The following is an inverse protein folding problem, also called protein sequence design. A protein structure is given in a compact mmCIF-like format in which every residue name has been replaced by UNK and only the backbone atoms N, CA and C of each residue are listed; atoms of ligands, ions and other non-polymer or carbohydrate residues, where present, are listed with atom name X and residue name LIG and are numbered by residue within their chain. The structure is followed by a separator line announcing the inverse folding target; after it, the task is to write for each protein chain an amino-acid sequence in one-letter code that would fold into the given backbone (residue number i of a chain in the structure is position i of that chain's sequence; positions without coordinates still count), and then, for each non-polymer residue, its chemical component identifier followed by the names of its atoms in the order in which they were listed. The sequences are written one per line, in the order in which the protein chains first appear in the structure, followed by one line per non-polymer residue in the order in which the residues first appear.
data_IF_789726128650
#
_entry.id   IF_789726128650
#
_cell.length_a   1.000
_cell.length_b   1.000
_cell.length_c   1.000
_cell.angle_alpha   90.00
_cell.angle_beta   90.00
_cell.angle_gamma   90.00
#
_symmetry.space_group_name_H-M   'P 1'
#
loop_
_entity.id
_entity.type
_entity.pdbx_description
1 polymer ?
#
# COMPACT_ATOMS: atom_id res chain seq x y z
N UNK A 1 1.43 -4.31 -15.96
CA UNK A 1 1.08 -3.42 -14.57
C UNK A 1 0.44 -2.60 -14.84
N UNK A 2 -0.65 -2.60 -13.48
CA UNK A 2 -1.67 -1.78 -13.18
C UNK A 2 -1.51 -1.06 -12.13
N UNK A 3 -3.08 -0.25 -11.51
CA UNK A 3 -3.15 0.49 -10.57
C UNK A 3 -3.96 0.09 -9.67
N UNK A 4 -3.26 -0.32 -8.46
CA UNK A 4 -3.98 -0.63 -7.20
C UNK A 4 -5.29 -0.10 -6.73
N UNK A 5 -5.66 0.95 -7.29
CA UNK A 5 -6.75 2.10 -7.06
C UNK A 5 -8.14 1.13 -7.76
N UNK A 6 -7.75 0.63 -8.70
CA UNK A 6 -8.54 -0.04 -10.20
C UNK A 6 -8.38 -1.21 -10.93
N UNK A 7 -7.59 -1.70 -10.43
CA UNK A 7 -7.00 -2.86 -11.32
C UNK A 7 -8.22 -3.82 -11.08
N UNK A 8 -8.67 -4.98 -11.57
CA UNK A 8 -9.37 -5.95 -10.69
C UNK A 8 -7.97 -7.49 -10.94
N UNK A 9 -8.02 -8.05 -10.08
CA UNK A 9 -6.85 -8.70 -10.10
C UNK A 9 -7.21 -10.17 -10.87
N UNK A 10 -9.10 -10.53 -10.31
CA UNK A 10 -9.49 -11.52 -11.39
C UNK A 10 -9.21 -11.96 -12.57
N UNK A 11 -9.32 -10.76 -13.07
CA UNK A 11 -9.78 -10.55 -14.75
C UNK A 11 -8.04 -10.92 -14.86
N UNK A 12 -7.14 -9.83 -14.43
CA UNK A 12 -5.64 -9.88 -14.83
C UNK A 12 -4.93 -11.90 -14.55
N UNK A 13 -5.56 -12.22 -13.61
CA UNK A 13 -5.23 -13.46 -13.00
C UNK A 13 -5.26 -14.56 -14.43
N UNK A 14 -6.77 -14.31 -14.78
CA UNK A 14 -7.45 -15.25 -15.49
C UNK A 14 -6.80 -15.30 -17.12
N UNK A 15 -5.81 -13.99 -17.67
CA UNK A 15 -5.38 -13.81 -18.57
C UNK A 15 -3.83 -15.03 -18.17
N UNK A 16 -3.37 -15.32 -17.11
CA UNK A 16 -1.83 -15.72 -16.91
C UNK A 16 -2.28 -17.22 -16.42
N UNK A 17 -3.22 -17.18 -15.74
CA UNK A 17 -3.48 -18.50 -14.81
C UNK A 17 -4.79 -18.80 -14.77
N UNK A 18 -5.71 -19.24 -15.70
CA UNK A 18 -7.27 -19.29 -15.21
C UNK A 18 -7.60 -20.13 -14.28
N UNK A 19 -6.83 -21.44 -13.87
CA UNK A 19 -7.35 -22.42 -13.31
C UNK A 19 -7.18 -21.45 -11.17
N UNK A 20 -6.13 -20.85 -11.13
CA UNK A 20 -5.69 -20.02 -10.11
C UNK A 20 -6.65 -18.69 -9.87
N UNK A 21 -6.99 -18.17 -11.17
CA UNK A 21 -8.03 -17.17 -11.05
C UNK A 21 -9.55 -18.00 -10.88
N UNK A 22 -10.05 -18.84 -11.27
CA UNK A 22 -10.91 -19.90 -10.73
C UNK A 22 -11.36 -20.17 -9.41
N UNK A 23 -10.13 -20.53 -8.56
CA UNK A 23 -9.32 -21.09 -7.57
C UNK A 23 -10.19 -19.48 -6.50
N UNK A 24 -8.90 -18.13 -7.03
CA UNK A 24 -9.02 -17.25 -6.18
C UNK A 24 -10.70 -16.55 -5.78
N UNK A 25 -11.19 -16.85 -7.25
CA UNK A 25 -12.84 -16.64 -7.09
C UNK A 25 -13.49 -16.69 -6.87
N UNK A 26 -13.39 -18.11 -6.02
CA UNK A 26 -14.33 -18.93 -5.03
C UNK A 26 -14.20 -18.60 -3.82
N UNK A 27 -12.41 -18.90 -3.56
CA UNK A 27 -12.19 -18.55 -2.04
C UNK A 27 -12.08 -17.71 -1.76
N UNK A 28 -11.93 -16.55 -2.53
CA UNK A 28 -11.33 -15.04 -2.26
C UNK A 28 -10.00 -14.93 -1.63
N UNK A 29 -9.58 -13.68 -1.19
CA UNK A 29 -8.71 -13.51 -0.54
C UNK A 29 -8.50 -13.59 0.92
N UNK A 30 -7.96 -14.34 1.71
CA UNK A 30 -8.05 -14.34 3.25
C UNK A 30 -7.41 -13.17 4.41
N UNK A 31 -6.44 -12.70 3.67
CA UNK A 31 -5.97 -11.37 4.00
C UNK A 31 -4.84 -10.32 3.08
N UNK A 32 -4.55 -9.61 3.68
CA UNK A 32 -3.23 -8.93 2.81
C UNK A 32 -2.27 -8.41 3.76
N UNK A 33 -0.79 -8.83 3.59
CA UNK A 33 0.24 -7.96 4.26
C UNK A 33 1.10 -7.41 3.45
N UNK A 34 1.23 -6.19 3.80
CA UNK A 34 1.88 -5.47 2.89
C UNK A 34 2.86 -3.83 3.66
N UNK A 35 3.71 -3.29 3.08
CA UNK A 35 4.40 -1.79 3.32
C UNK A 35 4.04 -1.06 2.58
N UNK A 36 2.57 0.17 2.20
CA UNK A 36 2.83 0.75 1.50
C UNK A 36 3.61 2.15 1.47
N UNK A 37 3.82 2.95 0.45
CA UNK A 37 4.79 3.55 0.26
C UNK A 37 4.49 4.78 1.40
N UNK A 38 5.55 5.33 1.48
CA UNK A 38 5.95 6.51 2.71
C UNK A 38 5.39 8.01 1.90
N UNK A 39 4.79 8.14 2.94
CA UNK A 39 4.27 9.75 2.24
C UNK A 39 5.21 11.04 1.94
N UNK A 40 5.89 11.52 0.79
CA UNK A 40 6.72 12.05 0.50
C UNK A 40 8.06 11.84 1.11
N UNK A 41 8.53 10.55 0.61
CA UNK A 41 9.68 9.84 1.12
C UNK A 41 10.64 9.91 0.10
N UNK A 42 10.18 8.75 -0.80
CA UNK A 42 11.15 8.88 -2.00
C UNK A 42 10.26 8.72 -4.10
N UNK A 43 10.72 9.86 -4.54
CA UNK A 43 10.16 9.47 -5.99
C UNK A 43 10.68 7.89 -6.65
N UNK A 44 9.39 6.95 -6.82
CA UNK A 44 10.16 5.63 -6.50
C UNK A 44 10.76 5.11 -7.95
N UNK A 45 9.87 5.99 -9.27
CA UNK A 45 10.58 5.47 -10.32
C UNK A 45 11.94 6.58 -11.08
N UNK A 46 12.15 7.95 -10.29
CA UNK A 46 13.24 8.05 -10.54
C UNK A 46 14.23 7.58 -9.31
N UNK A 47 14.19 6.52 -8.20
CA UNK A 47 15.11 6.06 -7.66
C UNK A 47 15.40 4.98 -8.33
N UNK A 48 14.59 4.45 -9.23
CA UNK A 48 14.82 2.85 -9.82
C UNK A 48 15.20 3.65 -11.54
N UNK A 49 15.21 4.81 -11.66
CA UNK A 49 15.44 5.33 -13.43
C UNK A 49 16.44 4.16 -14.23
N UNK A 50 17.47 3.81 -13.73
CA UNK A 50 18.31 2.51 -14.04
C UNK A 50 17.64 1.01 -14.79
N UNK A 51 16.80 1.28 -13.80
CA UNK A 51 15.63 -0.55 -14.10
C UNK A 51 15.30 -0.31 -15.61
N UNK A 52 14.48 0.82 -15.31
CA UNK A 52 13.61 1.85 -16.63
C UNK A 52 14.16 1.81 -17.74
N UNK A 53 15.59 2.41 -17.77
CA UNK A 53 16.28 2.18 -18.65
C UNK A 53 17.09 1.17 -19.31
N UNK A 54 17.06 0.04 -18.38
CA UNK A 54 18.32 -1.36 -18.87
C UNK A 54 16.84 -2.47 -19.16
N UNK A 55 15.50 -2.47 -18.86
CA UNK A 55 14.26 -3.24 -19.16
C UNK A 55 13.47 -2.20 -19.98
N UNK A 56 12.36 -3.05 -20.46
CA UNK A 56 11.02 -2.34 -21.24
C UNK A 56 10.06 -2.42 -20.54
N UNK A 57 10.44 -1.65 -19.49
CA UNK A 57 9.13 -1.16 -18.64
C UNK A 57 8.87 0.49 -18.79
N UNK A 58 7.31 0.28 -19.05
CA UNK A 58 6.87 1.72 -19.17
C UNK A 58 6.55 1.95 -17.77
N UNK A 59 7.14 3.67 -17.63
CA UNK A 59 7.14 4.61 -16.41
C UNK A 59 5.58 5.13 -16.40
N UNK A 60 4.94 5.13 -15.23
CA UNK A 60 3.66 5.76 -14.28
C UNK A 60 3.77 6.42 -13.22
N UNK A 61 5.04 7.47 -13.35
CA UNK A 61 5.21 8.22 -12.44
C UNK A 61 3.91 9.07 -12.05
N UNK A 62 2.67 9.33 -12.80
CA UNK A 62 1.69 9.83 -12.31
C UNK A 62 0.84 9.16 -11.10
N UNK A 63 0.51 7.82 -11.33
CA UNK A 63 0.43 6.92 -10.74
C UNK A 63 0.76 6.58 -8.83
N UNK A 64 2.02 7.24 -8.90
CA UNK A 64 2.67 7.08 -7.47
C UNK A 64 2.20 7.70 -6.61
N UNK A 65 1.53 7.42 -5.38
CA UNK A 65 1.15 7.44 -4.28
C UNK A 65 2.14 8.01 -3.00
N UNK A 66 2.36 9.17 -2.98
CA UNK A 66 2.87 9.95 -2.21
C UNK A 66 3.95 10.20 -2.19
N UNK A 67 4.81 10.53 -3.77
CA UNK A 67 5.81 10.90 -4.29
C UNK A 67 6.53 12.05 -3.33
N UNK A 68 7.89 12.21 -3.76
CA UNK A 68 8.78 13.05 -2.79
C UNK A 68 8.57 13.97 -3.29
N UNK A 69 8.61 14.57 -4.70
CA UNK A 69 8.93 15.80 -5.75
C UNK A 69 7.07 16.44 -5.29
N UNK A 70 6.55 16.00 -4.67
CA UNK A 70 4.55 15.92 -3.72
C UNK A 70 4.69 17.18 -2.49
N UNK A 71 6.18 16.17 -1.87
CA UNK A 71 6.80 16.70 -0.61
C UNK A 71 5.55 16.00 0.46
N UNK A 72 5.86 16.64 2.25
CA UNK A 72 4.88 15.98 3.00
C UNK A 72 3.78 17.13 3.58
N UNK A 73 3.31 18.11 2.69
CA UNK A 73 2.40 19.18 2.82
C UNK A 73 1.11 18.56 3.35
N UNK A 74 -0.06 19.55 3.61
CA UNK A 74 -1.36 18.82 3.70
C UNK A 74 -1.49 18.38 2.51
N UNK A 75 -1.95 18.99 1.82
CA UNK A 75 -2.37 18.36 0.44
C UNK A 75 -1.76 17.35 -0.02
N UNK A 76 0.07 17.13 -0.03
CA UNK A 76 0.79 15.61 -0.22
C UNK A 76 -0.11 14.29 0.54
N UNK A 77 -0.58 14.88 1.78
CA UNK A 77 -0.81 14.00 2.95
C UNK A 77 -2.58 13.81 2.66
N UNK A 78 -3.10 15.00 2.33
CA UNK A 78 -4.58 14.46 1.92
C UNK A 78 -4.64 13.23 0.69
N UNK A 79 -4.25 13.75 0.01
CA UNK A 79 -3.89 13.15 -1.72
C UNK A 79 -3.59 11.48 -1.17
N UNK A 80 -2.21 11.19 -0.46
CA UNK A 80 -1.67 10.05 0.01
C UNK A 80 -2.86 9.32 1.08
N UNK A 81 -3.52 10.18 1.85
CA UNK A 81 -4.40 9.30 2.39
C UNK A 81 -6.10 9.04 1.37
N UNK A 82 -6.03 9.67 0.88
CA UNK A 82 -6.88 9.26 -0.49
C UNK A 82 -6.33 7.94 -1.21
N UNK A 83 -5.58 8.44 -2.02
CA UNK A 83 -4.61 7.06 -2.51
C UNK A 83 -4.52 5.59 -2.03
N UNK A 84 -4.57 5.60 -0.87
CA UNK A 84 -4.29 4.49 0.07
C UNK A 84 -5.86 4.19 0.10
N UNK A 85 -6.38 4.64 1.07
CA UNK A 85 -7.79 4.58 1.09
C UNK A 85 -8.95 3.83 -0.05
N UNK A 86 -8.42 4.39 -1.35
CA UNK A 86 -9.12 3.98 -2.77
C UNK A 86 -8.42 2.89 -3.44
N UNK A 87 -7.10 1.97 -3.08
CA UNK A 87 -6.60 1.29 -2.60
C UNK A 87 -7.12 0.20 -2.18
N UNK A 88 -7.40 0.35 -0.86
CA UNK A 88 -8.08 -0.23 0.61
C UNK A 88 -9.40 -0.67 -0.23
N UNK A 89 -10.17 0.21 -0.51
CA UNK A 89 -11.50 0.30 -1.15
C UNK A 89 -11.87 -0.77 -2.28
N UNK A 90 -10.69 -0.60 -3.31
CA UNK A 90 -10.75 -2.08 -4.42
C UNK A 90 -10.31 -3.22 -3.98
N UNK A 91 -9.49 -2.96 -2.94
CA UNK A 91 -8.80 -4.66 -2.80
C UNK A 91 -9.90 -5.38 -1.53
N UNK A 92 -11.25 -4.30 -1.22
CA UNK A 92 -12.41 -5.27 -0.27
C UNK A 92 -13.34 -6.48 -1.25
N UNK A 93 -13.25 -5.70 -2.53
CA UNK A 93 -14.02 -6.64 -3.62
C UNK A 93 -13.39 -8.02 -4.03
N UNK A 94 -12.04 -8.11 -3.60
CA UNK A 94 -11.51 -9.52 -3.70
C UNK A 94 -11.19 -10.23 -2.45
N UNK A 95 -11.75 -9.77 -1.42
CA UNK A 95 -11.54 -10.41 0.10
C UNK A 95 -12.79 -11.02 1.00
N UNK A 96 -12.40 -11.90 1.52
CA UNK A 96 -13.71 -12.55 1.89
C UNK A 96 -14.15 -11.89 3.10
N UNK A 97 -15.11 -11.74 3.88
CA UNK A 97 -15.76 -10.96 4.63
C UNK A 97 -15.05 -10.98 5.89
N UNK A 98 -14.61 -11.72 6.29
CA UNK A 98 -14.03 -11.47 7.82
C UNK A 98 -12.58 -11.50 7.38
N UNK A 99 -11.59 -10.65 6.34
CA UNK A 99 -10.69 -10.51 6.83
C UNK A 99 -9.65 -9.87 7.27
N UNK A 100 -8.31 -10.23 7.26
CA UNK A 100 -6.96 -9.62 7.85
C UNK A 100 -6.27 -8.85 6.86
N UNK A 101 -6.13 -7.58 7.58
CA UNK A 101 -5.11 -6.81 6.65
C UNK A 101 -4.23 -6.37 7.51
N UNK A 102 -2.70 -6.68 7.02
CA UNK A 102 -1.83 -5.79 8.35
C UNK A 102 -1.28 -4.84 7.41
N UNK A 103 -0.68 -4.06 7.83
CA UNK A 103 -0.25 -2.47 6.76
C UNK A 103 0.93 -2.16 7.85
N UNK A 104 1.98 -2.72 7.39
CA UNK A 104 3.80 -2.13 7.94
C UNK A 104 4.19 -0.46 7.60
N UNK A 105 3.99 0.50 8.56
CA UNK A 105 4.02 1.51 8.15
C UNK A 105 4.82 2.70 9.58
N UNK A 106 5.66 3.48 9.07
CA UNK A 106 5.99 4.89 9.83
C UNK A 106 4.87 5.49 9.60
N UNK A 107 4.13 5.72 10.93
CA UNK A 107 2.89 7.01 11.21
C UNK A 107 3.36 7.91 11.59
N UNK A 108 4.13 8.66 11.15
CA UNK A 108 4.71 9.60 11.38
C UNK A 108 3.80 10.89 11.76
N UNK A 109 2.50 10.94 10.94
CA UNK A 109 1.53 12.07 10.75
C UNK A 109 0.59 11.42 11.59
N UNK A 110 -0.09 10.51 12.21
CA UNK A 110 -1.20 9.54 12.80
C UNK A 110 -1.92 9.76 11.51
N UNK A 111 -1.97 8.98 10.09
CA UNK A 111 -3.05 9.23 8.84
C UNK A 111 -3.76 8.04 8.72
N UNK A 112 -2.95 6.65 9.46
CA UNK A 112 -3.34 5.82 9.38
C UNK A 112 -4.93 5.83 10.06
N UNK A 113 -5.14 6.14 10.95
CA UNK A 113 -6.65 5.88 11.66
C UNK A 113 -8.03 6.63 10.90
N UNK A 114 -7.25 7.33 9.86
CA UNK A 114 -8.38 8.28 9.31
C UNK A 114 -8.38 7.49 7.67
N UNK A 115 -7.22 6.89 7.23
CA UNK A 115 -6.88 5.65 6.28
C UNK A 115 -8.31 5.21 6.37
N UNK A 116 -8.04 4.16 7.79
CA UNK A 116 -9.01 2.85 8.38
C UNK A 116 -10.12 3.31 7.69
N UNK A 117 -10.73 4.89 8.71
CA UNK A 117 -12.18 4.91 8.65
C UNK A 117 -12.81 4.87 7.29
N UNK A 118 -11.63 5.91 5.92
CA UNK A 118 -12.47 6.55 4.71
C UNK A 118 -12.49 5.10 4.20
N UNK A 119 -12.16 3.86 4.43
CA UNK A 119 -12.09 2.54 3.99
C UNK A 119 -13.02 1.33 4.48
N UNK A 120 -13.96 2.16 5.19
CA UNK A 120 -14.75 1.51 6.33
C UNK A 120 -14.31 0.51 7.40
N UNK A 121 -12.77 0.45 7.03
CA UNK A 121 -12.21 -0.55 8.64
C UNK A 121 -12.02 -0.11 9.51
N UNK A 122 -11.72 -0.34 10.29
CA UNK A 122 -11.14 -0.37 12.01
C UNK A 122 -9.84 -1.17 11.76
N UNK A 123 -9.36 -0.32 12.94
CA UNK A 123 -7.48 -0.90 13.48
C UNK A 123 -7.51 -2.25 14.75
N UNK A 124 -7.53 -3.01 14.65
CA UNK A 124 -8.51 -3.61 15.74
C UNK A 124 -7.01 -3.85 16.81
N UNK A 125 -5.72 -4.07 16.05
CA UNK A 125 -4.26 -3.83 17.10
C UNK A 125 -3.49 -3.09 16.48
N UNK A 126 -2.29 -2.37 16.72
CA UNK A 126 -1.15 -1.96 16.92
C UNK A 126 0.11 -2.54 17.19
N UNK A 127 1.20 -2.73 16.65
CA UNK A 127 1.88 -3.78 16.90
C UNK A 127 3.41 -3.21 16.78
N UNK A 128 4.05 -2.33 17.86
CA UNK A 128 4.81 -1.68 17.56
C UNK A 128 6.41 -2.20 17.54
N UNK A 129 7.34 -1.98 16.35
CA UNK A 129 8.41 -2.93 15.94
C UNK A 129 9.54 -1.65 15.55
N UNK A 130 11.09 -1.79 16.72
CA UNK A 130 12.08 -0.93 16.54
C UNK A 130 13.06 -1.30 15.04
N UNK A 131 13.00 -0.67 14.49
CA UNK A 131 14.00 -1.08 13.43
C UNK A 131 15.84 -0.59 13.70
N UNK A 132 16.42 -1.58 14.07
CA UNK A 132 17.53 -1.26 14.91
C UNK A 132 18.92 -1.35 13.66
N UNK A 133 18.57 -1.95 12.33
CA UNK A 133 19.67 -2.33 11.19
C UNK A 133 19.59 -1.22 10.11
N UNK A 134 19.91 0.07 10.29
CA UNK A 134 20.23 1.38 9.49
C UNK A 134 21.04 1.85 8.34
N UNK A 135 21.06 1.59 7.48
CA UNK A 135 22.11 2.42 6.54
C UNK A 135 22.54 3.57 6.39
N UNK A 136 21.36 4.38 7.21
CA UNK A 136 21.26 5.83 6.95
C UNK A 136 22.11 6.52 7.98
N UNK A 137 22.95 8.10 8.22
CA UNK A 137 23.52 8.44 8.78
C UNK A 137 22.97 8.81 10.25
N UNK A 138 21.29 9.00 10.40
CA UNK A 138 20.72 9.29 11.69
C UNK A 138 20.44 7.98 12.73
N UNK A 139 20.94 8.06 13.78
CA UNK A 139 20.89 6.78 14.43
C UNK A 139 19.61 7.57 15.60
N UNK A 140 18.47 8.05 15.38
CA UNK A 140 17.67 8.44 16.24
C UNK A 140 16.45 7.23 15.48
N UNK A 141 15.86 7.05 16.86
CA UNK A 141 14.91 5.88 17.03
C UNK A 141 13.77 5.70 15.63
N UNK A 142 13.89 5.28 15.43
CA UNK A 142 12.90 4.92 13.91
C UNK A 142 12.20 3.47 14.50
N UNK A 143 11.03 3.34 14.29
CA UNK A 143 9.89 2.81 14.49
C UNK A 143 8.43 2.33 13.70
N UNK A 144 8.81 1.42 12.71
CA UNK A 144 7.47 0.98 12.87
C UNK A 144 6.40 0.58 13.11
N UNK A 145 4.92 0.44 12.93
CA UNK A 145 3.77 0.33 13.04
C UNK A 145 3.10 -1.21 12.30
N UNK A 146 3.13 -1.77 12.96
CA UNK A 146 2.06 -2.77 12.27
C UNK A 146 1.01 -2.74 12.69
N UNK A 147 -0.03 -2.04 11.18
CA UNK A 147 -1.47 -1.99 11.54
C UNK A 147 -2.30 -3.22 11.87
N UNK A 148 -2.90 -3.68 12.54
CA UNK A 148 -4.00 -4.79 11.97
C UNK A 148 -5.48 -4.34 11.86
N UNK A 149 -5.70 -4.38 10.25
CA UNK A 149 -7.17 -3.64 10.23
C UNK A 149 -8.15 -4.81 9.90
N UNK A 150 -9.35 -4.70 10.32
CA UNK A 150 -10.47 -5.39 10.06
C UNK A 150 -11.64 -4.53 9.26
N UNK A 151 -12.90 -5.09 9.12
CA UNK A 151 -13.58 -4.61 8.45
C UNK A 151 -14.66 -4.05 9.84
N UNK A 152 -15.05 -2.61 9.41
CA UNK A 152 -16.00 -2.46 10.51
C UNK A 152 -17.23 -2.73 10.78
#
# INVERSE_FOLDING_TARGET
AGDSRTIDIFTELEKRQPNFAALARKQKIKGIFSSPPYVGLIDYHEQHAYAYGLFPFDRKDELEIGPLKKGQGREAKQSYIQGISDVLNNCKKFLVDDFDIFLVANDKFNIYPTIAKNAGMQIVNQYKRPVLNRTEKDKGAYSEIIFHLKRK
#
